data_IF_366659559072
#
_entry.id   IF_366659559072
#
_cell.length_a   1.000
_cell.length_b   1.000
_cell.length_c   1.000
_cell.angle_alpha   90.00
_cell.angle_beta   90.00
_cell.angle_gamma   90.00
#
_symmetry.space_group_name_H-M   'P 1'
#
loop_
_entity.id
_entity.type
_entity.pdbx_description
1 polymer ?
#
# COMPACT_ATOMS: atom_id res chain seq x y z
N UNK A 1 17.31 -20.36 0.43
CA UNK A 1 15.93 -19.41 0.27
C UNK A 1 15.38 -18.45 1.71
N UNK A 2 15.82 -17.39 1.85
CA UNK A 2 15.48 -16.35 2.57
C UNK A 2 13.71 -16.18 2.62
N UNK A 3 13.42 -16.72 3.82
CA UNK A 3 11.73 -16.84 3.69
C UNK A 3 11.49 -15.65 3.97
N UNK A 4 10.77 -15.10 3.56
CA UNK A 4 10.00 -13.43 3.35
C UNK A 4 8.86 -13.55 4.69
N UNK A 5 8.31 -13.88 5.11
CA UNK A 5 7.65 -14.25 6.15
C UNK A 5 7.77 -15.57 7.12
N UNK A 6 7.81 -15.02 8.43
CA UNK A 6 8.28 -16.68 8.98
C UNK A 6 6.46 -17.15 9.84
N UNK A 7 6.78 -18.36 9.41
CA UNK A 7 5.65 -18.89 9.65
C UNK A 7 5.39 -19.02 11.43
N UNK A 8 5.44 -17.56 11.75
CA UNK A 8 4.93 -17.88 13.44
C UNK A 8 4.66 -16.11 13.72
N UNK A 9 4.00 -15.92 14.60
CA UNK A 9 3.52 -14.18 15.20
C UNK A 9 4.60 -13.37 14.78
N UNK A 10 4.99 -12.64 13.76
CA UNK A 10 6.13 -12.19 13.46
C UNK A 10 5.96 -10.77 14.70
N UNK A 11 7.10 -9.86 14.91
CA UNK A 11 7.22 -8.84 15.72
C UNK A 11 7.36 -7.08 14.70
N UNK A 12 6.80 -6.10 14.69
CA UNK A 12 6.82 -4.88 13.98
C UNK A 12 8.17 -4.68 13.07
N UNK A 13 9.36 -5.04 13.54
CA UNK A 13 10.41 -4.79 12.89
C UNK A 13 10.55 -6.09 11.90
N UNK A 14 9.96 -6.97 12.21
CA UNK A 14 10.04 -8.29 11.78
C UNK A 14 9.60 -8.21 10.30
N UNK A 15 8.25 -7.14 10.43
CA UNK A 15 7.29 -7.12 9.28
C UNK A 15 7.83 -5.99 8.83
N UNK A 16 8.46 -5.01 8.73
CA UNK A 16 9.27 -3.96 8.11
C UNK A 16 10.11 -4.50 7.25
N UNK A 17 10.93 -5.14 8.03
CA UNK A 17 12.06 -5.77 7.19
C UNK A 17 11.73 -7.30 5.91
N UNK A 18 10.50 -7.89 6.38
CA UNK A 18 9.73 -8.77 5.53
C UNK A 18 9.10 -7.86 4.10
N UNK A 19 8.55 -6.58 4.37
CA UNK A 19 7.95 -5.60 3.24
C UNK A 19 9.21 -5.66 2.31
N UNK A 20 10.34 -4.82 3.12
CA UNK A 20 11.33 -4.71 2.12
C UNK A 20 11.89 -5.82 1.28
N UNK A 21 11.96 -6.85 1.74
CA UNK A 21 12.74 -7.92 1.66
C UNK A 21 11.65 -8.81 0.26
N UNK A 22 10.25 -8.64 0.30
CA UNK A 22 8.99 -8.91 -0.45
C UNK A 22 9.26 -7.66 -1.54
N UNK A 23 9.35 -6.65 -1.50
CA UNK A 23 9.61 -5.54 -2.47
C UNK A 23 10.92 -5.83 -3.30
N UNK A 24 12.36 -6.06 -2.86
CA UNK A 24 13.07 -6.84 -3.72
C UNK A 24 13.27 -8.11 -4.25
N UNK A 25 12.23 -8.85 -3.72
CA UNK A 25 11.55 -10.38 -4.33
C UNK A 25 10.92 -10.36 -5.94
N UNK A 26 10.01 -8.97 -5.29
CA UNK A 26 8.84 -8.60 -6.42
C UNK A 26 9.54 -7.56 -8.05
N UNK A 27 10.61 -7.40 -6.95
CA UNK A 27 11.91 -6.25 -8.16
C UNK A 27 11.38 -5.68 -9.21
N UNK A 28 11.87 -5.22 -10.36
CA UNK A 28 11.77 -4.81 -11.13
C UNK A 28 9.83 -3.65 -11.51
N UNK A 29 9.03 -4.89 -11.66
CA UNK A 29 7.83 -4.75 -11.75
C UNK A 29 6.95 -3.78 -11.11
N UNK A 30 7.56 -4.14 -9.79
CA UNK A 30 6.96 -2.97 -8.93
C UNK A 30 7.24 -1.86 -8.48
N UNK A 31 8.37 -2.01 -8.80
CA UNK A 31 8.88 -0.32 -8.80
C UNK A 31 9.08 0.35 -10.07
N UNK A 32 8.57 -0.06 -11.27
CA UNK A 32 8.04 0.54 -12.47
C UNK A 32 6.84 0.47 -12.38
N UNK A 33 5.67 -0.17 -11.76
CA UNK A 33 4.32 0.51 -11.61
C UNK A 33 4.26 1.66 -10.67
N UNK A 34 5.14 1.41 -9.11
CA UNK A 34 5.57 2.13 -8.66
C UNK A 34 6.01 3.99 -8.86
N UNK A 35 6.78 3.86 -9.79
CA UNK A 35 7.25 4.80 -10.77
C UNK A 35 6.28 5.62 -11.43
N UNK A 36 5.51 4.80 -12.24
CA UNK A 36 4.33 5.17 -13.24
C UNK A 36 3.43 6.03 -12.36
N UNK A 37 2.83 5.47 -11.63
CA UNK A 37 2.06 5.89 -10.41
C UNK A 37 1.95 6.96 -9.73
N UNK A 38 3.59 7.59 -8.88
CA UNK A 38 4.28 8.20 -8.70
C UNK A 38 4.23 9.99 -9.41
N UNK A 39 4.37 9.28 -10.55
CA UNK A 39 4.54 10.21 -11.70
C UNK A 39 3.30 11.00 -11.69
N UNK A 40 2.48 9.89 -11.98
CA UNK A 40 1.58 10.19 -12.42
C UNK A 40 0.60 11.52 -11.26
N UNK A 41 0.85 10.68 -10.08
CA UNK A 41 0.03 11.37 -8.74
C UNK A 41 0.84 12.50 -8.51
N UNK A 42 2.19 13.27 -9.28
CA UNK A 42 2.55 14.29 -9.01
C UNK A 42 2.85 15.00 -10.31
N UNK A 43 2.02 14.89 -11.43
CA UNK A 43 1.91 15.67 -12.48
C UNK A 43 0.57 16.40 -12.16
N UNK A 44 -0.38 15.57 -11.21
CA UNK A 44 -2.01 15.65 -10.84
C UNK A 44 -1.51 17.07 -9.99
N UNK A 45 -0.42 16.51 -8.98
CA UNK A 45 -0.19 17.38 -7.96
C UNK A 45 0.94 18.83 -8.73
N UNK A 46 1.20 19.13 -9.54
CA UNK A 46 1.91 20.14 -10.25
C UNK A 46 0.59 20.87 -10.60
N UNK A 47 -0.17 20.20 -11.42
CA UNK A 47 -1.45 20.95 -12.52
C UNK A 47 -2.33 21.19 -11.16
N UNK A 48 -2.74 20.60 -9.90
CA UNK A 48 -3.56 21.39 -8.63
C UNK A 48 -3.14 22.48 -8.22
N UNK A 49 -1.36 22.79 -7.91
CA UNK A 49 -0.73 23.51 -7.52
C UNK A 49 -1.49 24.88 -8.12
N UNK A 50 -1.04 24.64 -9.61
CA UNK A 50 -0.93 25.82 -10.69
C UNK A 50 -2.53 26.39 -10.83
N UNK A 51 -3.70 25.70 -10.70
CA UNK A 51 -5.07 25.87 -10.04
C UNK A 51 -5.49 26.61 -8.85
N UNK A 52 -4.58 26.45 -7.67
CA UNK A 52 -4.93 26.80 -6.81
C UNK A 52 -3.93 27.86 -5.71
N UNK A 53 -3.33 28.75 -6.53
CA UNK A 53 -2.25 29.49 -6.09
C UNK A 53 -2.37 30.00 -4.88
N UNK A 54 -1.61 29.59 -3.46
CA UNK A 54 -1.66 29.91 -2.17
C UNK A 54 -0.79 28.99 -1.30
N UNK A 55 -0.26 29.44 -0.15
CA UNK A 55 0.30 29.09 0.98
C UNK A 55 -0.42 28.11 1.70
N UNK A 56 -0.33 27.13 2.94
CA UNK A 56 -1.09 26.37 3.61
C UNK A 56 -2.25 26.97 4.43
N UNK A 57 -2.33 28.37 5.04
CA UNK A 57 -3.54 28.90 5.25
C UNK A 57 -4.73 29.06 4.60
N UNK A 58 -4.32 28.71 3.14
CA UNK A 58 -5.80 29.26 2.47
C UNK A 58 -6.45 27.64 2.12
N UNK A 59 -7.79 27.51 1.62
CA UNK A 59 -8.58 26.65 1.73
C UNK A 59 -8.28 26.24 0.87
N UNK A 60 -7.66 26.37 -0.48
CA UNK A 60 -7.71 25.77 -1.59
C UNK A 60 -6.03 25.10 -1.61
N UNK A 61 -5.50 25.20 -0.81
CA UNK A 61 -4.28 24.13 -0.10
C UNK A 61 -4.77 22.84 0.49
N UNK A 62 -5.94 22.97 1.61
CA UNK A 62 -6.12 22.01 1.94
C UNK A 62 -7.59 21.29 0.96
N UNK A 63 -7.86 21.68 0.07
CA UNK A 63 -8.47 20.92 -1.21
C UNK A 63 -6.92 19.98 -1.98
N UNK A 64 -6.04 21.00 -2.19
CA UNK A 64 -5.01 20.32 -2.85
C UNK A 64 -4.43 19.43 -2.08
N UNK A 65 -3.76 19.51 -0.70
CA UNK A 65 -3.55 17.91 0.62
C UNK A 65 -4.96 16.63 0.44
N UNK A 66 -6.24 17.22 0.28
CA UNK A 66 -7.06 16.13 0.64
C UNK A 66 -6.81 15.33 -0.93
N UNK A 67 -7.18 16.25 -1.73
CA UNK A 67 -6.93 15.35 -3.43
C UNK A 67 -5.86 14.38 -3.55
N UNK A 68 -4.65 14.88 -3.08
CA UNK A 68 -3.26 14.64 -2.90
C UNK A 68 -3.31 13.41 -2.16
N UNK A 69 -3.61 13.34 -0.69
CA UNK A 69 -3.92 11.82 0.17
C UNK A 69 -5.25 11.01 -0.35
N UNK A 70 -6.06 11.29 -1.08
CA UNK A 70 -7.51 10.59 -1.78
C UNK A 70 -6.12 9.89 -2.89
N UNK A 71 -5.67 10.24 -3.61
CA UNK A 71 -4.68 9.67 -5.25
C UNK A 71 -3.51 8.90 -4.37
N UNK A 72 -2.81 9.38 -3.04
CA UNK A 72 -2.45 8.38 -2.77
C UNK A 72 -2.97 7.16 -2.16
N UNK A 73 -4.08 7.39 -1.33
CA UNK A 73 -5.00 5.88 -1.33
C UNK A 73 -5.48 5.14 -2.44
N UNK A 74 -5.18 5.38 -3.50
CA UNK A 74 -5.70 5.11 -4.90
C UNK A 74 -4.24 4.25 -5.05
N UNK A 75 -3.85 4.79 -5.06
CA UNK A 75 -1.68 4.19 -5.96
C UNK A 75 -1.75 3.06 -4.99
N UNK A 76 -1.84 3.17 -3.79
CA UNK A 76 -1.66 1.87 -3.00
C UNK A 76 -2.48 1.18 -2.95
N UNK A 77 -3.91 1.17 -3.09
CA UNK A 77 -4.91 0.13 -3.53
C UNK A 77 -4.37 -0.64 -4.53
N UNK A 78 -3.83 0.17 -6.20
CA UNK A 78 -3.42 -0.55 -7.50
C UNK A 78 -1.98 -1.26 -6.87
N UNK A 79 -0.96 -0.93 -6.49
CA UNK A 79 0.31 -1.76 -6.19
C UNK A 79 0.10 -2.49 -5.21
N UNK A 80 -1.07 -2.62 -3.71
CA UNK A 80 -1.22 -3.92 -3.10
C UNK A 80 -1.74 -5.05 -3.81
N UNK A 81 -2.35 -5.30 -5.03
CA UNK A 81 -2.63 -6.11 -5.86
C UNK A 81 -1.40 -7.18 -6.47
N UNK A 82 -0.68 -6.65 -7.07
CA UNK A 82 0.83 -7.54 -7.25
C UNK A 82 1.83 -7.46 -5.77
N UNK A 83 1.54 -6.51 -5.28
CA UNK A 83 1.78 -7.23 -4.02
C UNK A 83 1.54 -8.45 -2.99
N UNK A 84 0.46 -8.32 -3.15
CA UNK A 84 -0.66 -9.52 -2.10
C UNK A 84 0.05 -10.77 -2.55
N UNK A 85 -0.34 -10.78 -4.49
CA UNK A 85 0.10 -11.93 -5.21
C UNK A 85 1.51 -12.17 -4.88
N UNK A 86 2.85 -11.44 -4.31
CA UNK A 86 3.84 -11.86 -4.31
C UNK A 86 4.06 -12.51 -3.13
N UNK A 87 3.33 -11.60 -1.70
CA UNK A 87 3.60 -12.02 -0.39
C UNK A 87 2.85 -13.81 -0.61
N UNK A 88 1.69 -13.68 -1.30
CA UNK A 88 1.15 -15.35 -0.64
C UNK A 88 1.98 -16.07 -1.54
N UNK A 89 2.35 -15.83 -3.00
CA UNK A 89 3.62 -16.59 -3.61
C UNK A 89 5.20 -17.28 -2.57
N UNK A 90 5.46 -15.31 -2.25
CA UNK A 90 6.58 -15.97 -1.14
C UNK A 90 6.57 -16.91 0.04
N UNK A 91 5.48 -16.63 0.91
CA UNK A 91 4.97 -17.97 1.96
C UNK A 91 4.70 -18.82 1.28
N UNK A 92 4.16 -19.34 0.21
CA UNK A 92 4.17 -20.73 -0.14
C UNK A 92 5.96 -20.87 -1.11
N UNK A 93 6.42 -20.88 -0.64
CA UNK A 93 7.94 -20.72 -1.37
C UNK A 93 7.81 -20.79 -2.96
N UNK A 94 6.94 -20.34 -3.98
CA UNK A 94 6.76 -20.13 -4.88
C UNK A 94 7.68 -19.00 -5.23
N UNK A 95 8.60 -19.13 -6.97
CA UNK A 95 9.05 -17.90 -8.07
C UNK A 95 7.94 -16.93 -8.14
N UNK A 96 8.20 -15.56 -7.79
CA UNK A 96 7.67 -14.41 -8.25
C UNK A 96 8.32 -13.94 -9.79
N UNK A 97 7.38 -14.93 -10.90
CA UNK A 97 8.06 -14.35 -11.95
C UNK A 97 7.19 -12.85 -12.06
N UNK A 98 8.13 -12.00 -13.18
CA UNK A 98 7.50 -10.67 -13.74
C UNK A 98 6.51 -10.56 -14.00
N UNK A 99 6.19 -11.17 -14.98
CA UNK A 99 4.30 -11.11 -15.71
C UNK A 99 3.44 -12.28 -14.55
N UNK A 100 3.87 -12.73 -14.08
CA UNK A 100 3.01 -13.56 -12.85
C UNK A 100 2.39 -12.25 -11.83
N UNK A 101 3.60 -11.29 -11.37
CA UNK A 101 2.90 -10.60 -10.70
C UNK A 101 1.81 -9.56 -11.10
N UNK A 102 2.16 -9.34 -12.53
CA UNK A 102 1.16 -7.74 -12.53
C UNK A 102 -0.26 -9.21 -13.40
N UNK A 103 -0.16 -10.57 -13.93
CA UNK A 103 -1.09 -10.80 -14.59
C UNK A 103 -1.63 -12.08 -13.66
N UNK A 104 -1.35 -12.12 -12.40
CA UNK A 104 -2.25 -13.28 -11.58
C UNK A 104 -2.91 -13.05 -10.97
N UNK A 105 -3.18 -11.50 -10.53
CA UNK A 105 -4.38 -10.60 -9.92
C UNK A 105 -5.33 -11.20 -10.62
N UNK A 106 -5.06 -11.20 -12.37
CA UNK A 106 -6.45 -11.98 -13.51
C UNK A 106 -7.34 -11.04 -13.66
N UNK A 107 -9.00 -11.72 -13.15
CA UNK A 107 -10.09 -11.18 -13.17
C UNK A 107 -10.25 -9.85 -12.51
N UNK A 108 -9.35 -10.01 -10.44
CA UNK A 108 -9.76 -9.42 -9.61
C UNK A 108 -9.33 -7.94 -10.16
N UNK A 109 -8.43 -7.62 -11.36
CA UNK A 109 -8.28 -6.18 -11.45
C UNK A 109 -9.51 -4.85 -11.46
N UNK A 110 -10.30 -5.86 -12.18
CA UNK A 110 -11.93 -5.54 -11.68
C UNK A 110 -11.96 -4.45 -10.44
N UNK A 111 -12.11 -5.86 -9.00
CA UNK A 111 -12.11 -5.14 -8.22
C UNK A 111 -11.27 -4.85 -7.50
N UNK A 112 -10.25 -4.79 -7.69
CA UNK A 112 -9.21 -3.71 -7.61
C UNK A 112 -9.62 -2.31 -7.68
N UNK A 113 -9.39 -2.30 -8.73
CA UNK A 113 -9.57 -0.95 -9.68
C UNK A 113 -11.03 -0.50 -9.23
N UNK A 114 -12.25 -1.18 -8.97
CA UNK A 114 -13.28 -0.68 -8.43
C UNK A 114 -13.20 -0.56 -6.67
N UNK A 115 -12.19 -0.70 -5.92
CA UNK A 115 -11.86 -0.70 -4.77
C UNK A 115 -11.30 0.81 -4.51
N UNK A 116 -10.21 0.93 -5.22
CA UNK A 116 -9.08 2.00 -5.10
C UNK A 116 -10.10 3.11 -6.27
N UNK A 117 -11.04 3.63 -6.77
CA UNK A 117 -11.71 4.27 -7.08
C UNK A 117 -12.63 4.97 -6.49
N UNK A 118 -12.99 4.30 -5.06
CA UNK A 118 -13.88 4.08 -3.86
C UNK A 118 -13.33 4.51 -2.79
N UNK A 119 -12.17 4.17 -2.47
CA UNK A 119 -10.94 4.10 -1.27
C UNK A 119 -10.31 5.92 -1.90
N UNK A 120 -9.97 6.31 -3.20
CA UNK A 120 -9.28 6.92 -3.11
C UNK A 120 -10.14 8.82 -2.68
N UNK A 121 -11.37 8.89 -3.61
CA UNK A 121 -12.73 9.56 -2.86
C UNK A 121 -12.89 9.99 -1.62
N UNK A 122 -12.88 8.24 -0.78
CA UNK A 122 -13.02 8.48 0.24
C UNK A 122 -11.98 9.12 1.64
N UNK A 123 -11.09 8.70 0.63
CA UNK A 123 -10.05 8.94 1.49
C UNK A 123 -9.42 10.95 1.33
N UNK A 124 -10.43 11.52 0.29
CA UNK A 124 -10.07 12.66 -0.05
C UNK A 124 -11.45 13.38 0.79
N UNK A 125 -12.03 12.80 1.04
CA UNK A 125 -13.72 13.37 1.46
C UNK A 125 -13.17 13.34 3.37
N UNK A 126 -12.52 12.34 3.32
CA UNK A 126 -12.00 12.09 4.97
C UNK A 126 -11.06 12.92 5.22
N UNK A 127 -10.15 13.42 4.64
CA UNK A 127 -9.50 14.48 5.04
C UNK A 127 -9.94 15.81 4.81
N UNK A 128 -10.87 16.08 3.76
CA UNK A 128 -11.43 17.34 4.04
C UNK A 128 -12.09 17.90 5.30
N UNK A 129 -12.54 16.35 5.93
CA UNK A 129 -14.02 16.52 7.24
C UNK A 129 -12.43 16.44 8.24
N UNK A 130 -11.41 17.58 8.61
CA UNK A 130 -10.53 17.53 9.40
C UNK A 130 -9.36 16.83 9.72
N UNK A 131 -9.34 15.84 8.52
CA UNK A 131 -7.95 15.08 8.30
C UNK A 131 -7.65 13.96 9.62
N UNK A 132 -8.36 13.65 10.47
CA UNK A 132 -8.58 12.90 11.25
C UNK A 132 -9.42 11.22 11.24
N UNK A 133 -10.20 11.55 10.28
CA UNK A 133 -11.46 10.52 9.78
C UNK A 133 -10.48 9.89 8.42
N UNK A 134 -9.06 10.36 7.99
CA UNK A 134 -8.26 9.99 6.88
C UNK A 134 -7.36 9.28 7.75
N UNK A 135 -6.73 9.76 8.88
CA UNK A 135 -6.33 8.36 9.29
C UNK A 135 -6.64 7.55 10.07
N UNK A 136 -7.89 7.29 10.38
CA UNK A 136 -8.66 5.83 10.89
C UNK A 136 -9.11 5.66 8.84
N UNK A 137 -9.33 5.69 8.01
CA UNK A 137 -9.84 4.90 7.25
C UNK A 137 -8.78 4.74 6.26
N UNK A 138 -7.47 5.40 6.49
CA UNK A 138 -6.27 4.65 6.54
C UNK A 138 -5.67 3.71 7.12
N UNK A 139 -5.95 3.36 7.97
CA UNK A 139 -5.73 2.67 8.81
C UNK A 139 -6.66 1.31 8.41
N UNK A 140 -7.60 0.98 8.43
CA UNK A 140 -8.23 0.16 8.10
C UNK A 140 -8.00 -0.12 6.67
N UNK A 141 -8.56 0.28 5.86
CA UNK A 141 -8.92 0.10 4.40
C UNK A 141 -7.69 -0.32 3.79
N UNK A 142 -6.33 -0.57 3.93
CA UNK A 142 -5.36 -1.14 3.16
C UNK A 142 -5.34 -2.68 3.13
N UNK A 143 -6.25 -3.39 3.99
CA UNK A 143 -6.16 -4.73 3.82
C UNK A 143 -7.08 -4.83 2.88
N UNK A 144 -7.96 -3.78 2.24
CA UNK A 144 -9.43 -4.54 1.38
C UNK A 144 -8.85 -5.15 0.23
N UNK A 145 -7.85 -4.53 -0.39
CA UNK A 145 -7.25 -5.14 -1.77
C UNK A 145 -6.35 -6.54 -1.28
N UNK A 146 -5.31 -6.36 -0.16
CA UNK A 146 -5.09 -8.17 0.22
C UNK A 146 -6.38 -9.02 0.48
N UNK A 147 -7.47 -8.85 0.71
CA UNK A 147 -8.48 -9.47 1.22
C UNK A 147 -9.42 -9.90 -0.48
N UNK A 148 -9.15 -8.83 -1.75
CA UNK A 148 -9.46 -9.23 -3.01
C UNK A 148 -8.82 -10.17 -3.26
N UNK A 149 -7.08 -10.11 -3.24
CA UNK A 149 -6.63 -10.82 -3.90
C UNK A 149 -5.42 -12.11 -3.20
N UNK A 150 -5.55 -11.89 -1.92
CA UNK A 150 -4.72 -13.06 -1.28
C UNK A 150 -6.02 -13.65 -1.22
N UNK A 151 -7.37 -13.76 -0.62
CA UNK A 151 -7.81 -14.52 -0.20
C UNK A 151 -9.46 -14.83 -1.10
N UNK A 152 -8.97 -14.14 -2.10
CA UNK A 152 -9.68 -14.22 -3.31
C UNK A 152 -11.30 -13.55 -3.34
N UNK A 153 -11.88 -12.73 -2.09
CA UNK A 153 -12.93 -12.69 -1.73
C UNK A 153 -13.85 -11.46 -2.65
N UNK A 154 -14.72 -11.72 -2.80
CA UNK A 154 -15.85 -11.58 -3.67
C UNK A 154 -16.39 -9.99 -2.78
N UNK A 155 -17.93 -10.30 -2.71
CA UNK A 155 -18.73 -9.34 -2.06
C UNK A 155 -18.08 -8.97 -0.39
N UNK A 156 -17.87 -9.90 0.31
CA UNK A 156 -17.01 -10.09 1.87
C UNK A 156 -15.50 -9.28 1.71
N UNK A 157 -15.21 -9.17 0.66
CA UNK A 157 -13.99 -7.99 0.66
C UNK A 157 -14.36 -6.79 1.36
N UNK A 158 -15.54 -6.10 1.54
CA UNK A 158 -16.16 -5.02 1.94
C UNK A 158 -15.96 -4.51 3.64
N UNK A 159 -16.51 -5.90 4.21
CA UNK A 159 -16.56 -6.55 5.41
C UNK A 159 -15.69 -6.68 5.94
N UNK A 160 -14.80 -7.54 5.82
CA UNK A 160 -13.51 -8.64 6.61
C UNK A 160 -12.72 -7.77 7.02
N UNK A 161 -12.22 -6.86 6.26
CA UNK A 161 -10.99 -5.77 6.69
C UNK A 161 -11.48 -4.99 7.69
N UNK A 162 -12.80 -4.85 8.06
CA UNK A 162 -12.95 -4.38 9.25
C UNK A 162 -12.59 -5.57 10.09
N UNK A 163 -13.71 -6.16 9.95
CA UNK A 163 -13.82 -7.75 11.22
C UNK A 163 -12.09 -8.37 11.35
N UNK A 164 -11.17 -8.19 10.42
CA UNK A 164 -9.63 -8.96 10.83
C UNK A 164 -8.90 -7.79 11.03
N UNK A 165 -9.26 -6.08 11.40
CA UNK A 165 -8.51 -5.02 12.15
C UNK A 165 -9.21 -5.23 13.80
N UNK A 166 -10.67 -5.19 13.34
CA UNK A 166 -11.10 -5.40 15.30
C UNK A 166 -10.96 -6.60 16.08
N UNK A 167 -10.78 -7.70 15.28
CA UNK A 167 -10.23 -8.89 15.97
C UNK A 167 -9.23 -8.80 15.96
N UNK A 168 -8.04 -8.35 15.53
CA UNK A 168 -6.38 -8.12 16.03
C UNK A 168 -6.37 -7.01 16.82
N UNK A 169 -7.41 -6.44 17.96
CA UNK A 169 -7.21 -5.48 18.45
C UNK A 169 -6.36 -4.07 18.21
N UNK A 170 -7.00 -3.42 16.74
CA UNK A 170 -6.35 -2.48 15.88
C UNK A 170 -4.35 -3.08 15.71
N UNK A 171 -4.18 -3.62 16.46
CA UNK A 171 -2.54 -4.09 15.85
C UNK A 171 -2.44 -3.51 14.36
N UNK A 172 -2.88 -4.39 13.68
CA UNK A 172 -2.86 -4.15 12.26
C UNK A 172 -3.06 -2.64 12.09
N UNK A 173 -3.66 -1.74 11.87
CA UNK A 173 -4.18 -0.35 11.99
C UNK A 173 -2.68 0.24 12.50
N UNK A 174 -2.27 -0.10 13.66
CA UNK A 174 -1.29 0.53 14.67
C UNK A 174 0.25 0.00 13.53
N UNK A 175 0.27 -1.05 12.85
CA UNK A 175 1.40 -1.38 12.09
C UNK A 175 1.51 -0.57 10.86
N UNK A 176 0.21 -0.32 10.13
CA UNK A 176 0.02 0.35 8.87
C UNK A 176 0.21 1.94 9.21
N UNK A 177 -0.37 2.35 10.56
CA UNK A 177 0.21 3.86 10.90
C UNK A 177 1.92 4.11 11.25
N UNK A 178 2.56 3.38 11.96
CA UNK A 178 3.90 3.48 12.03
C UNK A 178 4.34 3.27 10.65
N UNK A 179 4.63 2.29 9.68
CA UNK A 179 5.08 2.37 8.78
C UNK A 179 4.21 3.71 7.68
N UNK A 180 3.41 4.25 7.39
CA UNK A 180 3.39 5.69 7.21
C UNK A 180 3.73 6.36 7.47
N UNK A 181 4.03 6.75 9.09
CA UNK A 181 4.80 7.85 9.74
C UNK A 181 6.36 7.58 9.45
N UNK A 182 7.36 6.46 9.52
CA UNK A 182 8.03 6.35 9.03
C UNK A 182 8.43 6.53 7.94
N UNK A 183 7.63 6.72 6.82
CA UNK A 183 7.83 6.81 5.00
C UNK A 183 7.46 8.22 5.21
N UNK A 184 6.81 9.43 6.21
CA UNK A 184 6.51 10.30 5.71
C UNK A 184 7.46 10.70 6.09
N UNK A 185 8.02 10.58 7.24
CA UNK A 185 9.85 10.94 7.49
C UNK A 185 10.76 11.13 6.71
N UNK A 186 10.85 9.77 5.85
CA UNK A 186 11.97 9.56 5.04
C UNK A 186 11.14 10.85 3.56
N UNK A 187 10.58 10.71 3.37
CA UNK A 187 9.79 11.68 2.35
C UNK A 187 10.15 12.73 2.48
N UNK A 188 9.45 13.59 3.78
CA UNK A 188 9.52 14.73 3.90
C UNK A 188 11.48 15.10 3.60
N UNK A 189 12.06 14.20 4.52
CA UNK A 189 13.75 14.70 4.58
C UNK A 189 14.08 14.38 2.90
N UNK A 190 13.50 13.15 2.22
CA UNK A 190 14.84 13.14 0.87
C UNK A 190 14.00 13.90 0.03
N UNK A 191 12.67 14.36 -0.26
CA UNK A 191 12.00 15.59 -0.81
C UNK A 191 12.52 16.48 -0.68
N UNK A 192 12.51 17.18 0.43
CA UNK A 192 12.97 18.54 0.60
C UNK A 192 14.59 18.69 0.23
N UNK A 193 15.45 17.71 0.91
CA UNK A 193 16.63 18.05 0.39
C UNK A 193 16.83 17.35 -1.26
N UNK A 194 15.94 16.90 -1.72
CA UNK A 194 16.51 17.02 -3.40
C UNK A 194 15.74 18.54 -3.85
N UNK A 195 14.70 18.79 -3.77
CA UNK A 195 14.11 20.34 -3.62
C UNK A 195 15.32 21.19 -3.52
N UNK A 196 15.81 21.64 -2.47
CA UNK A 196 17.01 22.22 -2.37
C UNK A 196 18.48 22.09 -3.44
N UNK A 197 18.51 20.83 -3.56
CA UNK A 197 20.00 20.27 -4.30
C UNK A 197 19.28 21.21 -5.68
N UNK A 198 18.22 20.72 -6.06
CA UNK A 198 17.53 21.41 -7.85
C UNK A 198 17.24 22.47 -7.34
N UNK A 199 17.15 23.32 -7.04
CA UNK A 199 16.44 24.95 -6.21
C UNK A 199 16.77 25.65 -7.75
N UNK A 200 18.70 25.23 -7.94
CA UNK A 200 19.00 26.33 -8.66
C UNK A 200 18.47 26.32 -10.06
N UNK A 201 18.03 25.17 -10.33
CA UNK A 201 17.11 25.21 -12.05
C UNK A 201 16.11 25.68 -12.21
N UNK A 202 15.67 26.45 -11.42
CA UNK A 202 13.93 27.46 -11.62
C UNK A 202 12.86 27.04 -12.10
N UNK A 203 13.20 25.19 -12.24
CA UNK A 203 11.61 24.81 -12.81
C UNK A 203 10.84 23.58 -11.76
N UNK A 204 9.50 23.93 -11.87
CA UNK A 204 8.44 23.16 -10.86
C UNK A 204 8.90 21.40 -11.71
N UNK A 205 8.83 21.16 -12.82
CA UNK A 205 9.09 20.01 -13.15
C UNK A 205 10.41 19.37 -12.66
N UNK A 206 11.63 20.04 -12.61
CA UNK A 206 12.80 19.37 -11.84
C UNK A 206 12.40 19.08 -10.19
N UNK A 207 12.07 20.01 -9.91
CA UNK A 207 11.66 20.20 -8.09
C UNK A 207 10.40 18.78 -7.79
N UNK A 208 9.79 18.85 -8.76
CA UNK A 208 8.96 17.33 -8.78
C UNK A 208 9.67 16.28 -9.01
N UNK A 209 10.61 16.08 -8.95
CA UNK A 209 11.60 14.73 -9.29
C UNK A 209 11.70 13.92 -8.37
N UNK A 210 12.55 14.79 -7.09
CA UNK A 210 12.68 14.15 -5.71
C UNK A 210 11.60 13.65 -5.59
N UNK A 211 10.55 13.74 -4.91
CA UNK A 211 9.05 13.46 -4.51
C UNK A 211 8.59 12.35 -5.57
N UNK A 212 9.12 12.07 -6.58
CA UNK A 212 8.58 11.17 -7.93
C UNK A 212 9.30 9.91 -7.19
N UNK A 213 10.95 9.71 -7.19
CA UNK A 213 11.75 9.47 -7.03
C UNK A 213 11.48 8.04 -5.56
N UNK A 214 11.12 9.56 -4.38
CA UNK A 214 10.77 8.76 -3.17
C UNK A 214 9.77 7.92 -3.27
N UNK A 215 8.47 8.45 -3.62
CA UNK A 215 7.11 8.01 -4.02
C UNK A 215 7.31 6.52 -4.59
N UNK A 216 8.28 6.45 -5.28
CA UNK A 216 7.90 4.97 -6.91
C UNK A 216 8.84 4.22 -6.21
N UNK A 217 9.60 4.21 -4.90
CA UNK A 217 10.13 3.15 -3.91
C UNK A 217 8.83 2.86 -2.83
N UNK A 218 8.77 4.09 -2.17
CA UNK A 218 7.60 4.00 -1.24
C UNK A 218 6.37 3.35 -0.75
N UNK A 219 5.73 4.10 -2.05
CA UNK A 219 4.27 3.04 -2.69
C UNK A 219 4.45 1.71 -2.77
N UNK A 220 5.17 1.26 -3.29
CA UNK A 220 5.78 -0.49 -3.03
C UNK A 220 6.05 -0.86 -2.30
N UNK A 221 6.81 -0.49 -1.07
CA UNK A 221 7.08 -0.75 0.43
C UNK A 221 5.78 -0.97 1.15
N UNK A 222 4.74 0.76 1.17
CA UNK A 222 3.82 0.29 1.86
C UNK A 222 2.86 -0.50 1.62
N UNK A 223 2.81 -0.98 0.11
CA UNK A 223 1.95 -1.72 -0.33
C UNK A 223 2.32 -3.53 -0.29
N UNK A 224 3.37 -3.57 0.00
CA UNK A 224 3.80 -5.12 0.60
C UNK A 224 3.95 -5.02 2.49
N UNK A 225 4.04 -4.04 3.13
CA UNK A 225 3.52 -3.89 4.28
C UNK A 225 2.19 -4.73 4.17
N UNK A 226 1.37 -3.74 3.75
CA UNK A 226 -0.18 -3.95 3.75
C UNK A 226 -0.33 -5.37 3.35
N UNK A 227 0.02 -6.35 1.99
CA UNK A 227 0.33 -7.98 1.73
C UNK A 227 0.93 -8.30 3.04
N UNK A 228 2.05 -8.11 3.72
CA UNK A 228 2.66 -8.89 4.96
C UNK A 228 1.64 -8.99 6.34
N UNK A 229 1.39 -7.19 6.70
CA UNK A 229 0.64 -7.44 7.81
C UNK A 229 -0.97 -8.50 7.37
N UNK A 230 -1.40 -8.17 6.60
CA UNK A 230 -2.70 -8.98 5.91
C UNK A 230 -2.61 -10.60 6.36
N UNK A 231 -1.36 -10.98 5.81
CA UNK A 231 -1.06 -12.66 5.93
C UNK A 231 -1.11 -12.87 7.45
N UNK A 232 0.37 -12.06 8.22
CA UNK A 232 0.22 -12.13 9.83
C UNK A 232 -1.24 -12.25 10.29
N UNK A 233 -1.72 -11.57 10.63
CA UNK A 233 -2.64 -11.24 10.78
C UNK A 233 -3.94 -12.55 11.08
N UNK A 234 -3.75 -12.75 9.84
CA UNK A 234 -4.81 -13.92 9.48
C UNK A 234 -4.13 -15.26 9.90
N UNK A 235 -2.64 -15.55 10.38
CA UNK A 235 -1.50 -16.71 11.18
C UNK A 235 -2.30 -16.41 12.52
N UNK A 236 -2.23 -15.41 12.94
CA UNK A 236 -2.59 -14.97 14.45
C UNK A 236 -4.10 -15.32 14.72
N UNK A 237 -4.96 -14.93 13.77
CA UNK A 237 -6.39 -14.87 14.40
C UNK A 237 -7.44 -16.24 13.39
N UNK A 238 -6.74 -16.61 12.63
CA UNK A 238 -7.20 -17.49 11.82
C UNK A 238 -5.97 -18.68 11.49
N UNK A 239 -5.50 -18.74 11.95
CA UNK A 239 -4.09 -20.16 12.26
C UNK A 239 -3.99 -20.51 10.81
N UNK A 240 -3.65 -19.48 10.24
CA UNK A 240 -3.30 -19.99 8.43
C UNK A 240 -2.13 -20.54 9.30
N UNK A 241 -1.02 -20.46 9.86
CA UNK A 241 0.04 -21.08 9.31
C UNK A 241 -0.12 -22.85 9.63
N UNK A 242 -1.01 -22.92 11.05
CA UNK A 242 -1.59 -24.32 11.64
C UNK A 242 -2.38 -25.27 10.08
N UNK A 243 -2.77 -24.10 9.36
CA UNK A 243 -3.55 -24.56 8.05
C UNK A 243 -2.84 -25.08 6.82
N UNK A 244 -1.67 -24.47 6.88
CA UNK A 244 -0.60 -24.67 6.12
C UNK A 244 0.20 -25.31 6.02
N UNK A 245 0.68 -25.89 7.90
CA UNK A 245 1.54 -27.13 7.74
C UNK A 245 0.69 -28.38 8.14
N UNK A 246 -0.27 -28.50 7.51
CA UNK A 246 -1.31 -29.86 7.68
C UNK A 246 -1.64 -29.88 6.31
N UNK A 247 -1.17 -29.48 5.48
CA UNK A 247 -1.97 -29.45 3.72
C UNK A 247 -1.07 -29.77 3.25
N UNK A 248 -1.52 -30.87 1.99
CA UNK A 248 -1.14 -31.27 1.12
C UNK A 248 -1.44 -30.32 -0.48
N UNK A 249 -2.44 -28.97 -0.09
CA UNK A 249 -2.59 -28.27 -1.28
C UNK A 249 -2.85 -26.90 -0.62
N UNK A 250 -1.55 -26.16 0.15
CA UNK A 250 -1.04 -25.29 0.53
C UNK A 250 -1.56 -23.94 -0.12
N UNK A 251 -1.67 -23.89 -1.08
CA UNK A 251 -2.46 -22.27 -1.98
C UNK A 251 -4.03 -22.37 -1.63
N UNK A 252 -4.46 -23.86 -1.94
CA UNK A 252 -6.38 -23.95 -1.64
C UNK A 252 -6.63 -23.51 -0.35
N UNK A 253 -5.71 -23.46 0.54
CA UNK A 253 -5.98 -23.10 2.26
C UNK A 253 -5.44 -22.26 2.57
N UNK A 254 -4.79 -21.22 1.53
CA UNK A 254 -4.45 -19.95 1.76
C UNK A 254 -5.89 -18.89 0.93
N UNK A 255 -6.44 -19.41 0.30
CA UNK A 255 -7.71 -19.07 -0.80
C UNK A 255 -8.76 -19.81 -0.01
N UNK A 256 -9.15 -20.72 0.74
CA UNK A 256 -10.02 -21.14 1.55
C UNK A 256 -11.03 -20.99 2.51
N UNK A 257 -9.25 -20.18 3.75
CA UNK A 257 -9.79 -19.59 4.51
C UNK A 257 -10.19 -18.56 4.53
N UNK A 258 -11.83 -18.13 3.70
CA UNK A 258 -12.05 -16.89 3.66
C UNK A 258 -13.15 -16.28 3.30
#
# INVERSE_FOLDING_TARGET
MVQVLPMRPATVGELLDASVVLLRRCGLPLLLLGLVLAAAQQALSVALSAATPGGPLRPAWWVWLAVWLGTESTVLAVLAAPASVGAVRALLGEPAGRRTLLTAPGRRWFGVLLAAAVLGPCATVAALLCGLPWLFLYAVTGLVVPVIVADRAGASAVTRPFRLVFRGSGRVAGIRLLGYVGWLAIRLAVGYAGVLLLSSYESDLLSALPWVVVDAVAYPALACLDACVHLENRMRIEGLDLALAGSDRPRAVVEAVG
#
